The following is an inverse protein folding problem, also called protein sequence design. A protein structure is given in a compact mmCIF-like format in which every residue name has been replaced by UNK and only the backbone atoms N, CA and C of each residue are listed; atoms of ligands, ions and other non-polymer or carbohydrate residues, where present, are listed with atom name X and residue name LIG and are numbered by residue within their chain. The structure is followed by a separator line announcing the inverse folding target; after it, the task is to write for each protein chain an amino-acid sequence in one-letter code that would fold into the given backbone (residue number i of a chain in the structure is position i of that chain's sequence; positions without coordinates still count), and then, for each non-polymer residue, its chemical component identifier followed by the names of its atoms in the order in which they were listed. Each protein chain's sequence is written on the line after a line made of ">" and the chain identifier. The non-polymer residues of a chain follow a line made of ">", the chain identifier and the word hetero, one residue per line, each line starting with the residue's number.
data_IF_906655560888
#
_entry.id   IF_906655560888
#
_cell.length_a   1.000
_cell.length_b   1.000
_cell.length_c   1.000
_cell.angle_alpha   90.00
_cell.angle_beta   90.00
_cell.angle_gamma   90.00
#
_symmetry.space_group_name_H-M   'P 1'
#
loop_
_entity.id
_entity.type
_entity.pdbx_description
1 polymer ?
#
# COMPACT_ATOMS: atom_id res chain seq x y z
N UNK A 1 -14.27 -19.48 0.00
CA UNK A 1 -13.33 -19.15 1.50
C UNK A 1 -13.20 -18.94 2.92
N UNK A 2 -12.83 -19.77 3.73
CA UNK A 2 -12.97 -19.70 4.61
C UNK A 2 -12.90 -18.86 6.01
N UNK A 3 -12.49 -17.47 5.54
CA UNK A 3 -12.78 -15.88 6.87
C UNK A 3 -13.88 -15.06 6.91
N UNK A 4 -14.71 -15.52 5.63
CA UNK A 4 -15.85 -14.45 5.95
C UNK A 4 -17.20 -15.90 5.76
N UNK A 5 -17.50 -15.65 7.00
CA UNK A 5 -18.52 -16.51 8.02
C UNK A 5 -20.20 -16.61 6.63
N UNK A 6 -20.29 -14.94 5.98
CA UNK A 6 -21.52 -15.26 5.11
C UNK A 6 -21.61 -15.99 3.57
N UNK A 7 -20.28 -16.04 3.43
CA UNK A 7 -19.68 -17.11 2.34
C UNK A 7 -19.91 -18.19 2.33
N UNK A 8 -19.09 -18.88 3.87
CA UNK A 8 -19.03 -20.52 4.52
C UNK A 8 -20.84 -21.15 4.37
N UNK A 9 -21.75 -20.12 4.97
CA UNK A 9 -22.77 -19.97 5.24
C UNK A 9 -23.54 -20.38 4.28
N UNK A 10 -23.50 -19.83 2.68
CA UNK A 10 -23.93 -19.58 1.54
C UNK A 10 -24.66 -18.58 1.95
N UNK A 11 -24.70 -17.53 2.33
CA UNK A 11 -25.59 -16.37 2.88
C UNK A 11 -25.12 -14.84 1.91
N UNK A 12 -24.07 -14.64 1.25
CA UNK A 12 -23.63 -14.08 0.14
C UNK A 12 -24.24 -14.06 -0.84
N UNK A 13 -24.96 -12.78 -1.06
CA UNK A 13 -26.05 -12.18 -2.26
C UNK A 13 -25.14 -11.49 -3.23
N UNK A 14 -23.80 -11.26 -3.16
CA UNK A 14 -23.15 -10.64 -4.07
C UNK A 14 -22.06 -9.53 -3.85
N UNK A 15 -21.07 -9.46 -4.50
CA UNK A 15 -20.42 -8.37 -4.47
C UNK A 15 -20.16 -7.20 -5.71
N UNK A 16 -20.12 -6.07 -5.14
CA UNK A 16 -19.95 -5.16 -6.53
C UNK A 16 -19.21 -4.12 -5.67
N UNK A 17 -17.80 -3.62 -6.66
CA UNK A 17 -17.01 -2.32 -7.05
C UNK A 17 -17.93 -1.37 -6.45
N UNK A 18 -17.64 -0.34 -5.87
CA UNK A 18 -18.51 0.98 -6.09
C UNK A 18 -17.18 1.99 -5.60
N UNK A 19 -17.58 3.00 -5.94
CA UNK A 19 -16.54 4.23 -6.21
C UNK A 19 -15.83 4.73 -5.05
N UNK A 20 -14.41 5.12 -5.10
CA UNK A 20 -13.60 5.40 -4.12
C UNK A 20 -14.30 6.31 -3.36
N UNK A 21 -13.84 6.44 -1.96
CA UNK A 21 -13.96 7.74 -1.35
C UNK A 21 -13.23 8.44 -1.60
N UNK A 22 -12.32 8.70 -1.54
CA UNK A 22 -10.94 9.55 -1.66
C UNK A 22 -10.53 9.88 -3.14
N UNK A 23 -10.95 10.95 -3.72
CA UNK A 23 -10.61 11.41 -5.27
C UNK A 23 -8.84 11.77 -5.45
N UNK A 24 -8.18 11.98 -4.01
CA UNK A 24 -6.92 12.12 -4.46
C UNK A 24 -5.87 11.16 -4.26
N UNK A 25 -6.73 9.71 -4.22
CA UNK A 25 -5.70 8.58 -4.17
C UNK A 25 -5.97 7.83 -5.59
N UNK A 26 -4.88 7.22 -5.43
CA UNK A 26 -5.02 6.57 -7.24
C UNK A 26 -6.07 5.26 -6.99
N UNK A 27 -6.56 5.02 -7.83
CA UNK A 27 -7.87 3.80 -8.22
C UNK A 27 -6.64 2.51 -8.39
N UNK A 28 -7.14 1.16 -7.63
CA UNK A 28 -6.40 0.04 -7.90
C UNK A 28 -6.79 -0.42 -9.47
N UNK A 29 -6.19 -1.03 -10.43
CA UNK A 29 -5.82 -0.72 -11.87
C UNK A 29 -6.93 -2.12 -11.87
N UNK A 30 -7.53 -2.91 -11.17
CA UNK A 30 -7.94 -4.35 -11.36
C UNK A 30 -7.97 -4.97 -12.86
N UNK A 31 -8.93 -3.65 -13.59
CA UNK A 31 -9.32 -3.90 -14.81
C UNK A 31 -7.88 -4.01 -15.59
N UNK A 32 -7.06 -3.54 -15.87
CA UNK A 32 -5.82 -3.48 -16.55
C UNK A 32 -4.92 -4.65 -16.25
N UNK A 33 -4.94 -4.89 -14.65
CA UNK A 33 -3.93 -5.86 -14.25
C UNK A 33 -4.82 -6.99 -14.74
N UNK A 34 -6.01 -7.36 -15.14
CA UNK A 34 -6.69 -8.40 -15.25
C UNK A 34 -6.62 -8.60 -17.07
N UNK A 35 -6.77 -7.72 -17.32
CA UNK A 35 -6.34 -7.63 -19.17
C UNK A 35 -4.87 -8.07 -19.44
N UNK A 36 -3.88 -7.68 -18.59
CA UNK A 36 -2.62 -8.53 -18.76
C UNK A 36 -2.14 -9.85 -18.41
N UNK A 37 -3.34 -10.25 -17.32
CA UNK A 37 -2.79 -11.50 -17.42
C UNK A 37 -3.97 -12.46 -18.07
N UNK A 38 -4.66 -12.07 -18.80
CA UNK A 38 -5.76 -12.59 -19.82
C UNK A 38 -4.54 -12.32 -21.22
N UNK A 39 -4.16 -11.28 -21.50
CA UNK A 39 -3.22 -11.01 -22.55
C UNK A 39 -2.34 -12.05 -23.71
N UNK A 40 -2.16 -11.72 -24.62
CA UNK A 40 -1.58 -12.67 -25.18
C UNK A 40 0.09 -11.76 -25.90
N UNK A 41 0.99 -11.82 -25.54
CA UNK A 41 1.40 -13.04 -24.07
C UNK A 41 0.66 -12.86 -22.93
N UNK A 42 0.64 -13.64 -21.81
CA UNK A 42 -0.11 -12.96 -20.63
C UNK A 42 1.36 -12.21 -20.14
N UNK A 43 1.08 -11.24 -18.82
CA UNK A 43 1.97 -10.87 -18.34
C UNK A 43 1.47 -10.33 -16.93
N UNK A 44 2.75 -10.69 -16.12
CA UNK A 44 2.36 -10.41 -14.84
C UNK A 44 1.52 -8.23 -14.67
N UNK A 45 0.73 -8.10 -13.82
CA UNK A 45 0.17 -6.70 -13.81
C UNK A 45 1.52 -5.75 -13.38
N UNK A 46 1.24 -4.40 -13.97
CA UNK A 46 2.32 -3.69 -13.37
C UNK A 46 2.65 -3.15 -12.24
N UNK A 47 3.90 -3.53 -11.10
CA UNK A 47 4.04 -2.63 -9.87
C UNK A 47 3.29 -1.29 -9.96
N UNK A 48 2.81 -1.63 -8.42
CA UNK A 48 1.96 -0.02 -8.08
C UNK A 48 3.04 0.71 -7.62
N UNK A 49 3.00 2.05 -8.05
CA UNK A 49 4.31 2.88 -7.60
C UNK A 49 3.76 3.69 -6.40
N UNK A 50 2.66 3.81 -5.58
CA UNK A 50 1.94 4.72 -4.82
C UNK A 50 1.38 3.79 -4.60
N UNK A 51 -0.05 4.77 -3.44
CA UNK A 51 -1.00 4.31 -2.77
C UNK A 51 -2.18 4.31 -3.53
N UNK A 52 -2.73 3.16 -3.68
CA UNK A 52 -4.00 3.24 -4.52
C UNK A 52 -5.22 2.24 -3.47
N UNK A 53 -6.31 2.31 -4.24
CA UNK A 53 -7.36 1.76 -3.23
C UNK A 53 -8.49 1.41 -4.50
N UNK A 54 -9.38 0.45 -3.45
CA UNK A 54 -10.51 -0.24 -4.30
C UNK A 54 -11.48 -0.59 -3.29
N UNK A 55 -12.85 -0.12 -3.81
CA UNK A 55 -13.79 0.07 -2.33
C UNK A 55 -15.06 -1.71 -2.93
N UNK A 56 -15.62 -2.61 -1.99
CA UNK A 56 -16.44 -3.54 -2.61
C UNK A 56 -17.42 -2.99 -1.59
N UNK A 57 -18.72 -3.17 -2.46
CA UNK A 57 -19.84 -3.30 -1.48
C UNK A 57 -20.45 -5.09 -1.35
N UNK A 58 -20.73 -5.97 -0.20
CA UNK A 58 -20.63 -7.50 0.20
C UNK A 58 -22.13 -7.15 0.68
N UNK A 59 -23.27 -7.58 -0.33
CA UNK A 59 -24.22 -7.96 0.39
C UNK A 59 -24.48 -9.31 0.60
N UNK A 60 -24.98 -9.33 1.91
CA UNK A 60 -25.28 -10.40 2.79
C UNK A 60 -26.46 -10.60 3.40
N UNK A 61 -27.35 -12.21 3.50
CA UNK A 61 -28.18 -12.35 4.90
C UNK A 61 -27.58 -12.25 6.22
N UNK A 62 -28.27 -11.19 6.77
CA UNK A 62 -27.76 -11.47 7.99
C UNK A 62 -28.44 -12.82 9.26
N UNK A 63 -27.56 -13.05 10.36
CA UNK A 63 -27.94 -13.86 10.98
C UNK A 63 -28.57 -13.38 13.03
N UNK A 64 -28.53 -11.67 12.53
CA UNK A 64 -29.01 -11.40 13.52
C UNK A 64 -30.08 -11.37 14.22
N UNK A 65 -30.75 -12.26 15.07
CA UNK A 65 -32.23 -12.63 15.40
C UNK A 65 -33.47 -11.58 15.69
N UNK A 66 -32.33 -10.59 16.11
CA UNK A 66 -33.42 -9.19 17.11
C UNK A 66 -33.77 -8.47 15.79
N UNK A 67 -33.22 -8.49 14.39
CA UNK A 67 -34.27 -7.83 13.89
C UNK A 67 -34.38 -7.94 12.59
N UNK A 68 -34.85 -9.38 12.71
CA UNK A 68 -35.71 -10.18 11.34
C UNK A 68 -36.79 -9.54 11.05
N UNK A 69 -37.45 -8.66 11.54
CA UNK A 69 -38.79 -8.76 11.00
C UNK A 69 -38.46 -7.17 10.33
N UNK A 70 -37.12 -6.55 9.81
CA UNK A 70 -37.20 -5.79 9.67
C UNK A 70 -36.05 -5.50 8.43
N UNK A 71 -35.20 -6.08 8.52
CA UNK A 71 -33.92 -5.89 7.54
C UNK A 71 -33.50 -6.97 7.07
N UNK A 72 -33.64 -7.80 6.67
CA UNK A 72 -33.29 -9.43 5.60
C UNK A 72 -31.97 -9.31 5.45
N UNK A 73 -31.38 -8.21 4.94
CA UNK A 73 -29.96 -7.94 4.07
C UNK A 73 -29.03 -6.88 4.74
N UNK A 74 -27.98 -7.18 4.72
CA UNK A 74 -27.38 -6.32 5.53
C UNK A 74 -25.76 -6.05 4.53
N UNK A 75 -25.23 -5.21 4.15
CA UNK A 75 -23.87 -4.38 3.21
C UNK A 75 -22.57 -4.24 4.07
N UNK A 76 -21.68 -5.12 3.74
CA UNK A 76 -20.59 -4.87 4.65
C UNK A 76 -19.83 -3.56 3.14
N UNK A 77 -19.00 -2.78 3.72
CA UNK A 77 -18.37 -2.03 3.09
C UNK A 77 -16.73 -2.75 3.35
N UNK A 78 -15.79 -2.68 2.42
CA UNK A 78 -14.62 -3.27 2.33
C UNK A 78 -13.46 -2.29 1.44
N UNK A 79 -12.94 -2.12 1.69
CA UNK A 79 -11.56 -0.55 1.58
C UNK A 79 -10.50 -1.83 2.05
N UNK A 80 -9.88 -1.57 0.63
CA UNK A 80 -8.27 -2.45 0.14
C UNK A 80 -7.70 -1.04 -0.41
N UNK A 81 -6.44 -0.70 0.92
CA UNK A 81 -5.40 0.02 0.31
C UNK A 81 -4.52 -0.89 -0.05
N UNK A 82 -3.51 -0.64 -1.16
CA UNK A 82 -2.31 -0.98 -1.19
C UNK A 82 -1.22 0.31 -1.93
N UNK A 83 -0.45 0.10 -0.75
CA UNK A 83 0.72 0.83 -0.64
C UNK A 83 2.24 0.50 -0.83
N UNK A 84 3.18 1.00 -0.97
CA UNK A 84 4.69 0.48 -1.12
C UNK A 84 5.15 0.12 0.07
N UNK A 85 5.93 -1.03 0.56
CA UNK A 85 6.16 -1.22 1.98
C UNK A 85 7.14 -0.59 2.62
N UNK A 86 7.85 0.00 1.60
CA UNK A 86 9.55 0.45 1.99
C UNK A 86 8.90 2.13 2.57
N UNK A 87 7.59 2.47 2.17
CA UNK A 87 7.44 3.38 3.40
C UNK A 87 7.53 3.06 4.59
N UNK A 88 7.18 2.28 5.34
CA UNK A 88 7.07 1.94 6.78
C UNK A 88 8.79 1.80 7.45
N UNK A 89 9.49 2.09 6.47
CA UNK A 89 10.81 1.75 6.76
C UNK A 89 11.34 3.20 7.26
N UNK A 90 10.66 4.82 7.22
CA UNK A 90 10.64 5.88 7.52
C UNK A 90 9.97 6.39 9.06
N UNK A 91 9.27 5.20 9.70
CA UNK A 91 8.79 5.47 10.60
C UNK A 91 9.50 5.79 11.48
N UNK A 92 10.72 5.04 12.00
CA UNK A 92 11.68 5.35 13.09
C UNK A 92 12.22 6.82 12.79
N UNK A 93 12.14 7.69 11.66
CA UNK A 93 12.58 9.07 11.39
C UNK A 93 11.67 10.36 12.18
N UNK A 94 10.28 9.85 12.77
CA UNK A 94 9.48 10.48 13.12
C UNK A 94 10.29 11.06 14.98
N UNK A 95 10.98 10.15 15.05
CA UNK A 95 11.79 10.34 16.59
C UNK A 95 13.14 10.63 16.71
N UNK A 96 13.49 10.69 15.28
CA UNK A 96 15.00 11.34 15.51
C UNK A 96 15.32 12.82 14.95
N UNK A 97 16.31 13.60 15.59
CA UNK A 97 16.45 14.37 14.80
C UNK A 97 17.76 14.12 13.34
N UNK A 98 17.62 14.67 12.67
CA UNK A 98 18.38 14.75 11.48
C UNK A 98 19.98 14.47 11.61
N UNK A 99 20.51 14.69 12.60
CA UNK A 99 21.97 14.36 12.96
C UNK A 99 21.69 13.27 13.53
N UNK A 100 21.05 12.20 14.38
CA UNK A 100 20.96 10.80 14.99
C UNK A 100 20.71 9.91 13.68
N UNK A 101 19.56 10.84 12.60
CA UNK A 101 19.73 9.74 11.26
C UNK A 101 20.61 10.08 10.69
N UNK A 102 21.35 10.88 10.16
CA UNK A 102 22.68 10.62 9.55
C UNK A 102 23.67 9.73 10.21
N UNK A 103 23.93 10.02 11.26
CA UNK A 103 24.85 8.83 11.80
C UNK A 103 24.57 7.91 11.54
N UNK A 104 23.68 6.98 11.70
CA UNK A 104 22.88 5.59 11.67
C UNK A 104 23.03 5.51 10.04
N UNK A 105 22.70 6.62 9.02
CA UNK A 105 22.79 6.24 7.61
C UNK A 105 24.33 5.80 7.18
N UNK A 106 25.50 6.46 7.52
CA UNK A 106 26.57 6.19 7.84
C UNK A 106 27.19 5.06 8.44
N UNK A 107 26.24 4.67 9.62
CA UNK A 107 26.66 3.50 9.98
C UNK A 107 26.23 2.26 9.23
N UNK A 108 25.37 2.30 8.15
CA UNK A 108 25.13 1.39 6.89
C UNK A 108 26.00 1.40 5.51
N UNK A 109 26.86 2.11 5.74
CA UNK A 109 27.78 2.12 4.44
C UNK A 109 28.75 0.76 4.75
N UNK A 110 28.79 -0.23 4.94
CA UNK A 110 29.41 -1.39 5.10
C UNK A 110 29.22 -2.42 3.81
N UNK A 111 29.91 -3.05 3.22
CA UNK A 111 30.48 -4.19 2.64
C UNK A 111 30.28 -3.72 0.99
N UNK A 112 29.53 -3.90 -0.17
CA UNK A 112 29.02 -3.22 -0.92
C UNK A 112 28.38 -1.84 -1.28
N UNK A 113 27.99 -1.45 -0.70
CA UNK A 113 27.55 -0.35 0.05
C UNK A 113 28.54 0.58 -0.29
N UNK A 114 29.18 0.23 0.57
CA UNK A 114 30.91 1.06 0.96
C UNK A 114 31.33 1.37 -0.09
N UNK A 115 31.85 0.15 -0.98
CA UNK A 115 32.56 0.00 -2.22
C UNK A 115 31.64 1.38 -3.27
N UNK A 116 30.38 1.09 -3.54
CA UNK A 116 29.58 2.32 -3.82
C UNK A 116 29.43 3.18 -4.11
N UNK A 117 29.79 3.53 -2.36
CA UNK A 117 29.38 4.78 -2.16
C UNK A 117 30.84 5.88 -2.40
N UNK A 118 32.35 5.12 -2.58
CA UNK A 118 33.19 5.64 -2.40
C UNK A 118 33.06 7.44 -3.21
N UNK A 119 32.54 7.14 -4.45
CA UNK A 119 33.12 8.39 -5.58
C UNK A 119 32.09 9.44 -5.06
N UNK A 120 31.12 8.94 -4.24
CA UNK A 120 29.80 10.18 -3.39
C UNK A 120 30.99 10.79 -1.84
N UNK A 121 31.49 9.55 -1.34
CA UNK A 121 32.01 9.81 -0.24
C UNK A 121 33.47 11.44 -0.71
N UNK A 122 34.03 10.34 -1.27
CA UNK A 122 35.31 11.62 -1.76
C UNK A 122 34.77 12.83 -2.46
N UNK A 123 33.31 13.08 -2.88
CA UNK A 123 32.94 14.21 -3.06
C UNK A 123 32.59 15.04 -1.77
N UNK A 124 32.09 14.51 -0.97
CA UNK A 124 31.52 14.85 0.16
C UNK A 124 32.81 15.99 0.68
N UNK A 125 33.39 15.21 0.71
CA UNK A 125 35.01 15.92 1.64
C UNK A 125 35.44 16.98 0.90
N UNK A 126 34.86 17.37 -0.15
CA UNK A 126 35.53 18.72 -0.83
C UNK A 126 34.38 19.75 -0.76
N UNK A 127 33.14 19.40 -0.01
CA UNK A 127 32.23 20.26 0.44
C UNK A 127 32.21 21.05 1.78
N UNK A 128 31.87 22.30 2.03
CA UNK A 128 32.06 23.01 3.38
C UNK A 128 30.37 23.18 3.40
N UNK A 129 29.83 22.50 4.31
CA UNK A 129 28.10 22.38 4.73
C UNK A 129 28.11 23.93 5.48
N UNK A 130 29.00 24.75 5.67
CA UNK A 130 28.59 25.90 6.21
C UNK A 130 29.00 27.23 5.28
N UNK A 131 29.45 27.04 4.07
CA UNK A 131 30.01 28.15 3.32
C UNK A 131 28.74 28.67 2.69
N UNK A 132 29.04 30.07 2.33
CA UNK A 132 27.56 30.75 2.07
C UNK A 132 27.34 29.89 0.73
N UNK A 133 25.99 29.87 0.92
CA UNK A 133 25.15 29.69 -0.62
C UNK A 133 25.59 30.88 -1.31
N UNK A 134 26.42 30.04 -2.73
CA UNK A 134 27.23 30.63 -4.05
C UNK A 134 25.87 31.44 -5.22
#
# INVERSE_FOLDING_TARGET
>A
MPLFSPVREERLLGVKRIPQRDLGIQRFTYDEGLAQLYGTPPSWPTPTRGVSEIRLALRYRSNDSLLRHFKETSTLYLEIVDYPGEWLLDLPMLEQDYLAWSRQMTGLLQGDRAEWAKPWLALCDTLDPLAPAG
#
